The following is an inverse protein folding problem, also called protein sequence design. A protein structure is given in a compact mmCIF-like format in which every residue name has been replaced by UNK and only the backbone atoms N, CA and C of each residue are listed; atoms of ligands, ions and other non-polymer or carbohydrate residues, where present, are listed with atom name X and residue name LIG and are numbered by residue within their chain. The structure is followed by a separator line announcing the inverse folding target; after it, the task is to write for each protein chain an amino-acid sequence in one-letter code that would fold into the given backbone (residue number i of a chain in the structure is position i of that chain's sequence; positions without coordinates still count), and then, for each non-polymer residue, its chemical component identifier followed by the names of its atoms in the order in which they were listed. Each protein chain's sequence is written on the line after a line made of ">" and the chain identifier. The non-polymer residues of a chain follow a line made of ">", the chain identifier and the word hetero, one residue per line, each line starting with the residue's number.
data_IF_629852347912
#
_entry.id   IF_629852347912
#
_cell.length_a   1.000
_cell.length_b   1.000
_cell.length_c   1.000
_cell.angle_alpha   90.00
_cell.angle_beta   90.00
_cell.angle_gamma   90.00
#
_symmetry.space_group_name_H-M   'P 1'
#
loop_
_entity.id
_entity.type
_entity.pdbx_description
1 polymer ?
#
# COMPACT_ATOMS: atom_id res chain seq x y z
N UNK A 1 -14.37 12.03 9.13
CA UNK A 1 -14.33 10.93 8.25
C UNK A 1 -12.66 10.79 8.14
N UNK A 2 -12.03 9.81 7.66
CA UNK A 2 -10.00 9.14 6.96
C UNK A 2 -10.72 8.09 6.16
N UNK A 3 -9.77 7.99 5.35
CA UNK A 3 -9.61 7.40 4.56
C UNK A 3 -8.01 6.32 4.77
N UNK A 4 -7.89 5.28 5.46
CA UNK A 4 -6.81 5.01 6.44
C UNK A 4 -6.11 4.17 5.19
N UNK A 5 -6.43 3.36 4.36
CA UNK A 5 -5.96 3.26 3.24
C UNK A 5 -5.23 4.11 2.02
N UNK A 6 -5.46 5.11 1.72
CA UNK A 6 -4.74 6.42 1.36
C UNK A 6 -3.50 6.90 1.75
N UNK A 7 -3.85 6.90 3.40
CA UNK A 7 -3.25 7.81 4.02
C UNK A 7 -1.94 6.65 4.52
N UNK A 8 -2.35 5.43 4.90
CA UNK A 8 -1.19 4.29 4.94
C UNK A 8 -0.32 4.35 3.89
N UNK A 9 -0.64 4.38 2.07
CA UNK A 9 -0.57 4.85 1.13
C UNK A 9 1.01 5.63 1.16
N UNK A 10 0.16 6.61 1.23
CA UNK A 10 1.20 7.91 1.44
C UNK A 10 2.04 8.07 2.47
N UNK A 11 1.91 7.67 3.94
CA UNK A 11 3.26 7.54 4.86
C UNK A 11 4.07 6.54 4.26
N UNK A 12 3.61 5.49 4.01
CA UNK A 12 4.61 4.36 2.95
C UNK A 12 5.54 4.76 2.32
N UNK A 13 4.45 5.46 1.11
CA UNK A 13 5.09 6.09 -0.16
C UNK A 13 6.12 7.44 -0.03
N UNK A 14 6.36 7.98 1.42
CA UNK A 14 7.45 9.02 1.68
C UNK A 14 8.49 9.19 2.10
N UNK A 15 9.25 9.78 2.06
CA UNK A 15 10.97 9.50 2.35
C UNK A 15 11.14 8.70 3.73
N UNK A 16 10.15 9.59 4.78
CA UNK A 16 10.51 8.77 5.83
C UNK A 16 9.73 7.40 5.66
N UNK A 17 9.06 6.54 5.17
CA UNK A 17 8.68 5.83 4.96
C UNK A 17 9.09 4.72 4.58
N UNK A 18 9.65 5.13 3.04
CA UNK A 18 10.52 4.43 2.14
C UNK A 18 11.90 4.25 3.47
N UNK A 19 12.20 5.26 3.90
CA UNK A 19 13.32 5.01 5.00
C UNK A 19 13.28 3.76 6.22
N UNK A 20 12.58 3.40 6.49
CA UNK A 20 11.96 2.83 7.88
C UNK A 20 11.57 1.53 6.81
N UNK A 21 10.97 1.27 5.40
CA UNK A 21 10.60 -0.03 5.09
C UNK A 21 12.00 -0.50 4.67
N UNK A 22 13.03 0.24 4.14
CA UNK A 22 14.60 -0.03 3.32
C UNK A 22 15.24 -0.83 5.23
N UNK A 23 15.48 0.08 5.81
CA UNK A 23 15.41 0.06 7.34
C UNK A 23 15.12 -1.55 7.73
N UNK A 24 13.72 -2.11 7.84
CA UNK A 24 12.90 -3.05 7.71
C UNK A 24 13.37 -4.10 7.39
N UNK A 25 13.81 -3.97 5.39
CA UNK A 25 14.06 -4.93 5.21
C UNK A 25 15.40 -5.46 5.40
N UNK A 26 16.47 -4.64 5.70
CA UNK A 26 18.09 -4.75 6.10
C UNK A 26 18.00 -5.95 7.38
N UNK A 27 16.67 -5.55 8.62
CA UNK A 27 17.30 -5.95 9.35
C UNK A 27 16.43 -7.36 9.69
N UNK A 28 15.50 -7.54 8.61
CA UNK A 28 15.06 -9.04 8.13
C UNK A 28 16.26 -10.42 7.78
N UNK A 29 17.45 -9.40 7.21
CA UNK A 29 18.53 -10.13 6.62
C UNK A 29 18.52 -11.38 6.08
N UNK A 30 17.30 -11.46 5.18
CA UNK A 30 16.53 -12.19 4.07
C UNK A 30 17.96 -12.68 3.00
N UNK A 31 17.44 -13.73 2.47
CA UNK A 31 18.31 -13.93 1.02
C UNK A 31 17.65 -13.69 -0.09
N UNK A 32 17.64 -12.28 -0.72
CA UNK A 32 16.63 -12.01 -1.67
C UNK A 32 17.09 -12.12 -3.24
N UNK A 33 15.92 -12.00 -4.20
CA UNK A 33 16.81 -12.28 -5.29
C UNK A 33 17.19 -10.65 -6.14
N UNK A 34 18.27 -10.74 -7.17
CA UNK A 34 19.09 -10.25 -7.92
C UNK A 34 18.18 -8.99 -7.90
N UNK A 35 17.02 -8.66 -8.39
CA UNK A 35 16.33 -7.28 -8.65
C UNK A 35 16.13 -6.30 -6.68
N UNK A 36 15.36 -7.61 -6.04
CA UNK A 36 15.55 -7.02 -4.84
C UNK A 36 16.98 -6.56 -4.21
N UNK A 37 18.30 -7.06 -4.83
CA UNK A 37 19.29 -6.68 -4.37
C UNK A 37 19.90 -5.53 -4.86
N UNK A 38 19.49 -5.45 -5.99
CA UNK A 38 19.55 -4.00 -6.87
C UNK A 38 19.09 -3.15 -6.51
N UNK A 39 18.01 -2.97 -6.50
CA UNK A 39 16.93 -1.86 -5.54
C UNK A 39 17.30 -1.29 -3.77
N UNK A 40 17.62 -2.35 -2.91
CA UNK A 40 18.75 -1.96 -1.78
C UNK A 40 20.11 -1.44 -2.01
N UNK A 41 20.54 -1.52 -3.06
CA UNK A 41 21.84 -0.97 -3.14
C UNK A 41 21.79 0.42 -4.12
N UNK A 42 20.07 0.67 -4.43
CA UNK A 42 20.06 1.85 -4.82
C UNK A 42 18.94 2.69 -3.65
N UNK A 43 18.80 2.44 -2.50
CA UNK A 43 17.86 2.62 -1.40
C UNK A 43 17.82 4.20 -1.82
N UNK A 44 18.95 4.67 -1.63
CA UNK A 44 18.84 6.34 -1.34
C UNK A 44 17.75 6.93 -2.58
N UNK A 45 18.50 6.57 -3.59
CA UNK A 45 17.62 7.37 -4.94
C UNK A 45 16.26 6.84 -5.01
N UNK A 46 15.35 5.16 -4.35
CA UNK A 46 14.11 5.48 -4.21
C UNK A 46 13.58 6.76 -3.33
N UNK A 47 14.43 6.31 -1.82
CA UNK A 47 13.99 8.01 -0.54
C UNK A 47 13.99 9.01 -1.18
N UNK A 48 15.00 9.13 -2.01
CA UNK A 48 15.21 10.54 -2.51
C UNK A 48 14.15 11.21 -3.45
N UNK A 49 13.56 10.32 -4.40
CA UNK A 49 12.39 10.73 -5.21
C UNK A 49 11.35 10.38 -4.89
N UNK A 50 10.91 9.60 -4.11
CA UNK A 50 9.77 9.01 -4.05
C UNK A 50 8.79 10.39 -3.56
N UNK A 51 8.93 11.09 -2.67
CA UNK A 51 8.14 12.41 -2.30
C UNK A 51 7.30 13.05 -3.74
N UNK A 52 8.65 13.47 -4.25
CA UNK A 52 8.58 14.21 -5.60
C UNK A 52 7.40 13.56 -7.09
N UNK A 53 7.79 12.06 -6.65
CA UNK A 53 7.02 11.54 -7.29
C UNK A 53 6.01 11.17 -7.47
N UNK A 54 5.41 10.56 -5.69
CA UNK A 54 3.82 10.53 -5.61
C UNK A 54 3.19 12.52 -5.54
N UNK A 55 3.78 13.49 -5.33
CA UNK A 55 3.58 14.92 -5.65
C UNK A 55 3.46 14.81 -7.18
N UNK A 56 3.82 14.42 -8.13
CA UNK A 56 3.57 14.41 -9.28
C UNK A 56 2.21 13.52 -9.90
N UNK A 57 2.23 12.45 -9.42
CA UNK A 57 1.30 11.50 -9.28
C UNK A 57 -0.04 12.42 -9.05
N UNK A 58 -0.15 13.02 -8.16
CA UNK A 58 -0.96 13.72 -7.67
C UNK A 58 -1.54 15.43 -8.60
N UNK A 59 -0.76 15.66 -9.73
CA UNK A 59 -1.17 16.50 -9.88
C UNK A 59 -0.23 17.99 -9.55
N UNK A 60 0.36 17.78 -8.32
CA UNK A 60 0.99 19.18 -7.52
C UNK A 60 2.52 19.36 -8.23
N UNK A 61 3.12 18.57 -9.40
CA UNK A 61 4.66 19.05 -9.94
C UNK A 61 4.30 18.70 -11.05
N UNK A 62 4.33 19.31 -11.59
CA UNK A 62 4.04 18.97 -13.63
C UNK A 62 5.53 19.15 -13.68
N UNK A 63 6.35 20.04 -13.86
CA UNK A 63 7.47 19.88 -14.25
C UNK A 63 8.13 18.67 -14.35
N UNK A 64 8.36 18.08 -12.95
CA UNK A 64 8.96 16.61 -12.72
C UNK A 64 9.10 15.96 -14.07
N UNK A 65 7.71 15.60 -14.90
CA UNK A 65 7.26 15.44 -15.99
C UNK A 65 8.50 14.80 -17.24
N UNK A 66 9.43 16.35 -17.26
CA UNK A 66 10.50 16.53 -18.04
C UNK A 66 11.60 15.41 -17.41
N UNK A 67 11.91 15.89 -16.16
CA UNK A 67 13.25 15.23 -15.47
C UNK A 67 13.01 13.71 -15.71
N UNK A 68 11.62 12.82 -15.26
CA UNK A 68 11.57 12.02 -14.97
C UNK A 68 11.50 11.06 -16.48
N UNK A 69 11.06 11.83 -17.93
CA UNK A 69 11.51 10.87 -19.05
C UNK A 69 12.85 11.21 -19.45
N UNK A 70 13.65 12.04 -18.72
CA UNK A 70 14.90 12.15 -18.97
C UNK A 70 16.07 11.06 -18.76
N UNK A 71 15.25 9.67 -18.07
CA UNK A 71 16.25 8.52 -17.51
C UNK A 71 17.22 8.38 -16.51
N UNK A 72 17.13 10.22 -16.00
CA UNK A 72 18.56 10.40 -14.75
C UNK A 72 18.03 10.44 -13.39
N UNK A 73 16.48 10.56 -13.13
CA UNK A 73 15.72 10.78 -11.98
C UNK A 73 15.56 9.86 -11.39
N UNK A 74 14.46 8.82 -12.06
CA UNK A 74 14.10 7.84 -11.28
C UNK A 74 15.38 6.82 -11.33
N UNK A 75 15.08 5.35 -10.02
CA UNK A 75 16.12 5.01 -9.93
C UNK A 75 16.21 3.94 -11.65
N UNK A 76 17.45 3.16 -11.94
CA UNK A 76 17.05 2.20 -13.06
C UNK A 76 16.04 1.32 -12.38
N UNK A 77 15.14 0.74 -13.45
CA UNK A 77 13.83 -0.48 -12.67
C UNK A 77 14.25 -1.74 -14.34
N UNK A 78 14.16 -2.87 -14.17
CA UNK A 78 13.73 -3.55 -15.46
C UNK A 78 12.74 -3.58 -16.23
N UNK A 79 11.70 -2.91 -15.38
CA UNK A 79 10.34 -2.78 -16.38
C UNK A 79 10.55 -1.56 -17.10
N UNK A 80 11.05 -0.12 -16.74
CA UNK A 80 11.33 0.99 -17.33
C UNK A 80 11.99 0.80 -18.44
N UNK A 81 13.18 -0.50 -18.54
CA UNK A 81 14.11 -0.22 -19.91
C UNK A 81 13.95 -1.22 -20.57
N UNK A 82 12.43 -1.87 -20.71
CA UNK A 82 12.17 -2.80 -21.25
C UNK A 82 11.72 -2.42 -22.39
N UNK A 83 11.00 -1.09 -22.99
CA UNK A 83 10.31 -0.62 -23.86
C UNK A 83 10.18 0.70 -24.27
N UNK A 84 11.48 1.28 -24.43
CA UNK A 84 11.63 2.58 -24.99
C UNK A 84 11.05 3.07 -26.18
N UNK A 85 11.44 1.77 -27.45
CA UNK A 85 10.61 2.70 -28.54
C UNK A 85 9.34 2.01 -28.68
N UNK A 86 8.42 1.06 -27.48
CA UNK A 86 7.62 0.79 -27.86
C UNK A 86 6.85 2.26 -27.04
N UNK A 87 7.66 2.62 -25.85
CA UNK A 87 6.93 4.15 -25.64
C UNK A 87 6.85 5.35 -26.15
N UNK A 88 8.16 5.30 -27.38
CA UNK A 88 8.02 6.48 -27.95
C UNK A 88 7.22 6.27 -28.96
N UNK A 89 7.05 5.33 -29.46
CA UNK A 89 5.78 5.16 -30.37
C UNK A 89 4.31 5.33 -29.56
N UNK A 90 4.29 4.72 -28.54
CA UNK A 90 3.44 5.06 -27.83
C UNK A 90 2.67 6.54 -27.05
N UNK A 91 4.00 7.39 -27.05
CA UNK A 91 3.47 8.36 -26.49
C UNK A 91 3.48 9.75 -27.44
N UNK A 92 4.76 9.08 -28.24
CA UNK A 92 5.16 10.35 -29.13
C UNK A 92 5.94 11.22 -28.33
N UNK A 93 6.28 12.78 -29.17
CA UNK A 93 6.53 14.25 -28.26
C UNK A 93 5.24 14.91 -27.85
N UNK A 94 4.38 14.43 -28.01
CA UNK A 94 3.08 15.14 -27.39
C UNK A 94 2.56 14.22 -26.35
N UNK A 95 3.13 13.72 -26.08
CA UNK A 95 2.78 12.57 -24.69
C UNK A 95 3.46 12.44 -23.64
N UNK A 96 4.31 13.42 -23.33
CA UNK A 96 5.61 13.56 -22.31
C UNK A 96 4.77 13.38 -20.57
N UNK A 97 4.27 14.52 -20.40
CA UNK A 97 3.60 13.99 -19.08
C UNK A 97 3.01 12.53 -19.24
N UNK A 98 2.47 11.44 -20.06
CA UNK A 98 1.22 10.43 -19.71
C UNK A 98 2.93 9.79 -19.79
N UNK A 99 3.67 9.70 -20.69
CA UNK A 99 5.14 8.89 -20.30
C UNK A 99 6.00 9.13 -18.78
N UNK A 100 5.45 10.23 -18.44
CA UNK A 100 6.32 10.40 -17.17
C UNK A 100 5.47 9.90 -16.14
N UNK A 101 3.85 9.96 -16.12
CA UNK A 101 3.11 9.37 -15.41
C UNK A 101 2.72 7.69 -15.30
N UNK A 102 2.86 7.41 -17.00
CA UNK A 102 3.76 5.93 -16.75
C UNK A 102 5.03 5.42 -16.10
N UNK A 103 6.01 6.13 -16.55
CA UNK A 103 6.67 5.63 -15.57
C UNK A 103 6.78 5.85 -14.36
N UNK A 104 6.63 6.87 -13.61
CA UNK A 104 6.13 7.00 -11.84
C UNK A 104 5.21 5.61 -11.54
N UNK A 105 4.24 5.39 -12.68
CA UNK A 105 3.84 4.60 -12.07
C UNK A 105 4.50 2.89 -12.17
N UNK A 106 5.13 2.92 -12.97
CA UNK A 106 5.82 1.55 -12.97
C UNK A 106 7.03 1.34 -11.76
N UNK A 107 7.67 2.50 -11.57
CA UNK A 107 8.39 3.13 -10.49
C UNK A 107 7.54 2.33 -8.95
N UNK A 108 6.59 3.18 -8.89
CA UNK A 108 5.79 2.76 -7.72
C UNK A 108 5.24 1.11 -7.85
N UNK A 109 5.07 0.24 -8.68
CA UNK A 109 5.06 -1.05 -8.61
C UNK A 109 5.84 -1.84 -8.65
N UNK A 110 7.13 -1.08 -8.95
CA UNK A 110 8.64 -2.17 -8.45
C UNK A 110 8.94 -1.60 -7.03
N UNK A 111 8.39 -0.81 -6.49
CA UNK A 111 8.13 -0.72 -4.78
C UNK A 111 7.40 -1.93 -4.26
N UNK A 112 6.04 -1.66 -4.69
CA UNK A 112 5.25 -2.92 -4.27
C UNK A 112 5.70 -4.23 -4.60
N UNK A 113 6.43 -4.54 -5.34
CA UNK A 113 7.58 -5.66 -5.95
C UNK A 113 8.07 -5.78 -4.61
N UNK A 114 9.09 -5.30 -4.33
CA UNK A 114 10.09 -4.94 -3.48
C UNK A 114 9.07 -5.35 -1.77
N UNK A 115 7.94 -4.85 -1.42
CA UNK A 115 7.46 -5.00 -0.44
C UNK A 115 6.63 -6.26 -0.25
N UNK A 116 6.15 -6.94 -1.74
CA UNK A 116 5.83 -8.49 -1.61
C UNK A 116 6.95 -9.61 -1.05
N UNK A 117 7.89 -9.27 -2.21
CA UNK A 117 9.26 -10.03 -2.03
C UNK A 117 9.55 -9.99 -0.35
N UNK A 118 9.33 -9.16 0.06
CA UNK A 118 10.34 -9.17 1.40
C UNK A 118 9.51 -8.35 2.77
N UNK A 119 8.53 -8.01 2.47
CA UNK A 119 7.92 -8.09 4.07
C UNK A 119 6.70 -8.40 3.93
N UNK A 120 5.31 -8.67 2.79
CA UNK A 120 4.20 -8.32 3.34
C UNK A 120 3.75 -9.31 1.43
N UNK A 121 3.83 -10.51 1.51
CA UNK A 121 3.30 -10.88 0.07
C UNK A 121 1.97 -10.87 -0.54
N UNK A 122 0.84 -9.76 0.46
CA UNK A 122 -0.74 -9.58 0.28
C UNK A 122 -0.49 -8.21 -0.15
N UNK A 123 0.67 -7.48 0.06
CA UNK A 123 0.54 -6.11 -0.24
C UNK A 123 0.19 -5.36 -1.77
N UNK A 124 -0.82 -4.75 -1.98
CA UNK A 124 -1.43 -4.32 -3.17
C UNK A 124 -1.66 -2.92 -2.50
N UNK A 125 -1.66 -1.89 -4.24
CA UNK A 125 -1.92 -0.09 -4.12
C UNK A 125 -3.74 -0.52 -3.72
N UNK A 126 -4.01 -1.13 -4.36
CA UNK A 126 -5.92 -1.13 -4.29
C UNK A 126 -6.57 -2.33 -3.85
N UNK A 127 -5.81 -3.12 -3.55
CA UNK A 127 -6.28 -5.12 -3.52
C UNK A 127 -5.74 -5.41 -2.55
N UNK A 128 -5.03 -5.03 -1.61
CA UNK A 128 -4.46 -5.61 -0.58
C UNK A 128 -5.52 -6.77 0.27
N UNK A 129 -4.68 -8.00 0.21
CA UNK A 129 -5.12 -8.88 0.84
C UNK A 129 -7.03 -9.34 -0.03
N UNK A 130 -6.86 -8.88 -1.15
CA UNK A 130 -8.49 -9.03 -1.74
C UNK A 130 -8.17 -10.38 -1.93
N UNK A 131 -7.30 -11.44 -2.25
CA UNK A 131 -7.37 -13.12 -1.97
C UNK A 131 -7.99 -13.41 -1.50
N UNK A 132 -8.04 -13.21 -0.39
CA UNK A 132 -8.79 -13.74 1.41
C UNK A 132 -10.28 -13.18 1.65
N UNK A 133 -10.41 -12.09 0.88
CA UNK A 133 -11.80 -11.46 0.68
C UNK A 133 -12.55 -12.31 -0.17
N UNK A 134 -12.01 -12.56 -1.22
CA UNK A 134 -12.67 -13.57 -2.12
C UNK A 134 -12.63 -14.60 -2.50
N UNK A 135 -11.78 -15.63 -1.43
CA UNK A 135 -11.59 -16.72 -1.77
C UNK A 135 -12.64 -17.33 -0.42
N UNK A 136 -13.69 -16.51 -0.44
CA UNK A 136 -14.45 -16.62 0.84
C UNK A 136 -15.57 -17.95 1.09
N UNK A 137 -15.33 -19.24 0.44
CA UNK A 137 -16.27 -20.18 0.55
C UNK A 137 -16.27 -20.64 2.21
N UNK A 138 -14.93 -19.86 2.92
CA UNK A 138 -14.84 -20.30 4.68
C UNK A 138 -14.32 -18.96 4.61
N UNK A 139 -13.93 -18.60 5.91
CA UNK A 139 -13.41 -18.22 7.14
C UNK A 139 -12.15 -18.38 7.49
N UNK A 140 -11.84 -19.66 6.98
CA UNK A 140 -10.32 -20.24 7.84
C UNK A 140 -9.24 -19.55 7.25
N UNK A 141 -9.28 -19.04 6.09
CA UNK A 141 -7.94 -18.77 5.52
C UNK A 141 -7.92 -17.29 6.42
N UNK A 142 -8.96 -16.26 6.44
CA UNK A 142 -9.03 -14.90 6.80
C UNK A 142 -8.73 -14.96 8.48
N UNK A 143 -9.02 -15.87 9.14
CA UNK A 143 -9.00 -16.30 10.72
C UNK A 143 -7.29 -16.57 11.03
N UNK A 144 -6.64 -17.78 9.86
CA UNK A 144 -5.64 -17.90 10.32
C UNK A 144 -4.39 -16.65 9.79
N UNK A 145 -5.07 -15.78 8.40
CA UNK A 145 -4.04 -14.53 8.79
C UNK A 145 -4.46 -13.64 9.68
N UNK A 146 -5.68 -13.67 10.61
CA UNK A 146 -5.79 -12.39 11.53
C UNK A 146 -4.85 -13.33 12.88
N UNK A 147 -4.22 -14.40 12.61
CA UNK A 147 -3.68 -14.93 14.04
C UNK A 147 -2.24 -14.76 13.82
N UNK A 148 -1.55 -13.96 12.73
CA UNK A 148 -0.69 -13.89 12.50
C UNK A 148 0.10 -12.55 12.86
N UNK A 149 1.30 -12.50 13.66
CA UNK A 149 1.47 -10.95 14.42
C UNK A 149 1.16 -10.06 13.06
N UNK A 150 1.06 -8.29 13.84
CA UNK A 150 0.76 -7.32 13.16
C UNK A 150 1.55 -7.21 12.03
N UNK A 151 1.68 -6.97 11.15
CA UNK A 151 2.75 -6.73 9.62
C UNK A 151 3.17 -5.13 9.96
N UNK A 152 4.09 -5.10 9.20
CA UNK A 152 4.91 -3.63 9.05
C UNK A 152 3.49 -3.17 8.68
N UNK A 153 3.02 -2.98 7.98
CA UNK A 153 1.83 -2.20 6.94
C UNK A 153 1.04 -1.63 8.18
N UNK A 154 0.37 -2.81 8.90
CA UNK A 154 -0.49 -3.19 10.20
C UNK A 154 -0.10 -1.80 11.23
N UNK A 155 1.23 -2.16 11.69
CA UNK A 155 2.23 -0.93 12.41
C UNK A 155 2.22 0.47 11.86
N UNK A 156 2.06 0.51 10.83
CA UNK A 156 2.21 1.61 10.10
C UNK A 156 0.77 2.49 9.83
N UNK A 157 -0.11 1.39 9.91
CA UNK A 157 -1.69 2.60 10.06
C UNK A 157 -2.09 2.53 11.18
N UNK A 158 -1.48 1.49 12.38
CA UNK A 158 -2.45 2.19 13.85
C UNK A 158 -1.70 3.31 14.18
N UNK A 159 -0.85 3.81 14.22
CA UNK A 159 -0.83 5.79 14.45
C UNK A 159 -1.42 6.17 13.73
N UNK A 160 -1.96 6.20 12.56
CA UNK A 160 -2.65 7.01 11.73
C UNK A 160 -4.55 7.00 12.59
N UNK A 161 -4.88 5.79 12.50
CA UNK A 161 -5.84 5.48 13.51
C UNK A 161 -5.98 6.27 14.49
N UNK A 162 -4.78 5.78 15.78
CA UNK A 162 -5.42 6.61 17.02
C UNK A 162 -4.87 7.98 16.44
N UNK A 163 -4.54 8.68 15.86
CA UNK A 163 -4.31 10.00 15.73
C UNK A 163 -5.48 10.77 15.54
N UNK A 164 -6.28 9.92 14.31
CA UNK A 164 -7.79 10.44 14.10
C UNK A 164 -9.14 9.95 15.30
N UNK A 165 -8.66 9.21 16.28
CA UNK A 165 -9.61 9.11 17.74
C UNK A 165 -8.83 10.15 18.29
N UNK A 166 -8.23 10.09 18.60
CA UNK A 166 -7.34 11.60 19.49
C UNK A 166 -7.99 12.55 19.40
N UNK A 167 -8.14 13.22 18.12
CA UNK A 167 -8.63 14.44 17.22
C UNK A 167 -9.96 14.21 17.35
N UNK A 168 -10.43 13.31 17.04
CA UNK A 168 -12.10 13.54 16.81
C UNK A 168 -12.71 13.40 18.31
N UNK A 169 -11.96 12.87 19.47
CA UNK A 169 -12.77 12.21 20.56
C UNK A 169 -14.05 11.25 20.51
N UNK A 170 -13.98 10.42 19.44
CA UNK A 170 -14.90 9.60 18.71
C UNK A 170 -14.99 8.91 19.72
N UNK A 171 -16.35 8.01 20.30
CA UNK A 171 -16.97 7.35 20.86
C UNK A 171 -17.50 6.17 20.24
N UNK A 172 -17.67 5.99 18.68
CA UNK A 172 -17.60 4.54 18.22
C UNK A 172 -16.85 5.25 17.33
N UNK A 173 -16.01 4.17 16.84
CA UNK A 173 -15.62 3.47 15.24
C UNK A 173 -16.57 2.87 14.43
N UNK A 174 -16.53 3.68 13.48
CA UNK A 174 -17.34 2.73 11.92
C UNK A 174 -16.34 2.20 10.63
N UNK A 175 -15.92 1.17 10.29
CA UNK A 175 -15.47 0.69 9.11
C UNK A 175 -16.39 0.61 7.77
N UNK A 176 -16.12 1.18 6.85
CA UNK A 176 -16.77 1.04 5.94
C UNK A 176 -16.08 0.05 4.88
N UNK A 177 -16.55 -1.19 4.66
CA UNK A 177 -16.04 -1.90 3.50
C UNK A 177 -16.80 -1.86 2.29
N UNK A 178 -16.39 -1.35 1.76
CA UNK A 178 -17.04 -1.34 0.29
C UNK A 178 -16.35 -2.62 -0.63
N UNK A 179 -15.57 -3.06 -0.50
CA UNK A 179 -14.97 -4.39 -1.36
C UNK A 179 -13.94 -4.98 -0.59
N UNK A 180 -14.10 -6.05 -1.05
CA UNK A 180 -13.46 -7.25 -0.36
C UNK A 180 -11.88 -7.28 0.09
N UNK A 181 -11.38 -6.33 -1.07
CA UNK A 181 -9.60 -5.73 -0.38
C UNK A 181 -9.63 -4.98 0.78
N UNK A 182 -11.04 -4.80 0.96
CA UNK A 182 -10.91 -3.71 2.56
C UNK A 182 -11.06 -4.27 3.52
N UNK A 183 -11.64 -5.76 3.66
CA UNK A 183 -12.19 -6.33 4.34
C UNK A 183 -11.07 -6.79 5.76
N UNK A 184 -9.92 -7.45 4.90
CA UNK A 184 -9.05 -8.02 5.96
C UNK A 184 -8.06 -6.73 6.84
N UNK A 185 -7.65 -5.50 6.32
CA UNK A 185 -7.34 -4.53 6.87
C UNK A 185 -8.00 -3.79 7.72
N UNK A 186 -9.79 -4.06 7.33
CA UNK A 186 -10.68 -3.60 8.60
C UNK A 186 -10.55 -4.76 10.22
N UNK A 187 -10.39 -5.79 9.58
CA UNK A 187 -10.32 -6.55 10.80
C UNK A 187 -9.45 -6.59 11.73
N UNK A 188 -8.33 -6.25 10.97
CA UNK A 188 -6.68 -5.93 11.51
C UNK A 188 -7.55 -4.85 12.53
N UNK A 189 -7.08 -3.89 11.74
CA UNK A 189 -7.64 -3.06 12.18
C UNK A 189 -8.59 -2.46 13.62
N UNK A 190 -9.27 -3.42 13.69
CA UNK A 190 -10.73 -3.91 14.74
C UNK A 190 -10.26 -4.82 15.59
N UNK A 191 -9.15 -5.49 15.51
CA UNK A 191 -7.86 -6.39 16.57
C UNK A 191 -7.54 -5.74 17.37
N UNK A 192 -7.07 -4.56 16.40
CA UNK A 192 -5.89 -3.71 17.00
C UNK A 192 -6.90 -2.70 18.01
N UNK A 193 -8.14 -2.20 17.97
CA UNK A 193 -8.64 -1.74 18.89
C UNK A 193 -8.84 -2.16 20.01
N UNK A 194 -9.78 -3.38 20.06
CA UNK A 194 -9.99 -3.97 20.80
C UNK A 194 -9.36 -4.17 21.75
N UNK A 195 -7.99 -4.21 21.55
CA UNK A 195 -7.05 -4.45 22.44
C UNK A 195 -6.27 -2.82 23.27
N UNK A 196 -6.15 -1.75 21.98
CA UNK A 196 -5.90 -0.26 22.62
C UNK A 196 -7.26 0.11 23.19
N UNK A 197 -8.27 0.14 22.62
CA UNK A 197 -9.44 0.96 22.94
C UNK A 197 -10.44 0.15 23.63
N UNK A 198 -10.71 -0.83 24.50
CA UNK A 198 -11.55 -2.17 24.83
C UNK A 198 -13.14 -1.12 25.05
N UNK A 199 -13.25 0.17 25.07
CA UNK A 199 -14.41 0.51 25.44
C UNK A 199 -14.92 1.40 24.94
N UNK A 200 -14.29 1.20 23.33
CA UNK A 200 -15.01 1.75 22.02
C UNK A 200 -15.70 0.81 21.18
N UNK A 201 -16.81 1.13 21.15
CA UNK A 201 -18.01 0.26 19.86
C UNK A 201 -17.10 -0.21 18.91
N UNK A 202 -17.18 -0.79 18.13
CA UNK A 202 -16.70 -1.09 16.88
C UNK A 202 -18.08 -1.24 15.42
N UNK A 203 -18.45 -0.77 14.82
CA UNK A 203 -19.14 -1.19 13.86
C UNK A 203 -18.39 -1.32 12.40
N UNK A 204 -19.14 -2.61 11.71
CA UNK A 204 -18.62 -2.40 10.69
C UNK A 204 -19.88 -2.63 9.40
N UNK A 205 -19.54 -1.91 8.12
CA UNK A 205 -20.64 -1.76 7.25
C UNK A 205 -20.21 -1.59 5.79
N UNK A 206 -21.01 -0.83 4.56
CA UNK A 206 -20.30 -0.82 3.50
C UNK A 206 -20.90 -1.56 2.50
N UNK A 207 -21.17 -1.24 1.15
CA UNK A 207 -21.03 -2.26 -0.28
C UNK A 207 -20.62 -3.72 0.51
N UNK A 208 -19.58 -4.07 0.69
CA UNK A 208 -19.38 -5.76 0.32
C UNK A 208 -19.83 -6.36 2.57
N UNK A 209 -20.22 -5.48 3.14
CA UNK A 209 -20.12 -5.67 3.80
C UNK A 209 -22.14 -6.54 4.09
N UNK A 210 -22.77 -5.54 3.53
CA UNK A 210 -24.05 -5.73 3.29
C UNK A 210 -24.63 -6.79 1.81
N UNK A 211 -23.89 -6.73 1.10
CA UNK A 211 -24.44 -7.94 0.21
C UNK A 211 -23.80 -8.99 0.96
N UNK A 212 -22.30 -9.03 0.54
CA UNK A 212 -21.04 -10.58 0.70
C UNK A 212 -21.50 -11.62 2.27
N UNK A 213 -21.53 -9.77 3.08
CA UNK A 213 -21.34 -10.55 4.15
C UNK A 213 -22.38 -10.83 5.66
N UNK A 214 -23.44 -10.60 4.95
CA UNK A 214 -24.50 -10.41 5.71
C UNK A 214 -25.57 -11.82 6.06
N UNK A 215 -24.90 -12.80 5.14
CA UNK A 215 -25.69 -13.94 5.28
C UNK A 215 -24.29 -15.01 5.91
N UNK A 216 -23.60 -14.73 6.11
CA UNK A 216 -22.80 -14.95 7.26
C UNK A 216 -23.19 -15.66 8.19
N UNK A 217 -22.94 -16.74 8.30
CA UNK A 217 -23.20 -17.95 9.84
C UNK A 217 -22.48 -18.37 10.45
N UNK A 218 -21.10 -18.21 9.92
CA UNK A 218 -19.57 -18.22 10.98
C UNK A 218 -19.66 -17.44 12.38
N UNK A 219 -19.66 -18.45 13.13
CA UNK A 219 -19.11 -17.70 14.50
C UNK A 219 -18.56 -17.05 14.52
N UNK A 220 -17.13 -17.02 14.12
CA UNK A 220 -15.61 -16.62 13.93
C UNK A 220 -15.74 -15.28 13.61
N UNK A 221 -16.89 -14.79 12.97
CA UNK A 221 -16.77 -13.54 12.37
C UNK A 221 -17.51 -12.87 13.39
#
# INVERSE_FOLDING_TARGET
>A
QADLGIETILTLFSTQGLGELFAEIERRKGKYPAKVRGMLANKQRYIDTITAVVAFLQGKNDPLAYRICNQDYLPESDRGSQNEEELEWAFGTSGLRDKARYLATLYLEDLCDLIRETIDPDFGFSRYAEHLGRCASSFDEIEEALQKPFSFIDRMTQPLLEKHIAESKSKVIAFSVPFPGNLFSSLRLAQWLRQAHPDIPILMGGGFVNTELRSITDTRF
#
